data_IF_409338663219
#
_entry.id   IF_409338663219
#
_cell.length_a   1.000
_cell.length_b   1.000
_cell.length_c   1.000
_cell.angle_alpha   90.00
_cell.angle_beta   90.00
_cell.angle_gamma   90.00
#
_symmetry.space_group_name_H-M   'P 1'
#
loop_
_entity.id
_entity.type
_entity.pdbx_description
1 polymer ?
#
# COMPACT_ATOMS: atom_id res chain seq x y z
N UNK A 1 21.93 0.66 -36.83
CA UNK A 1 20.95 1.76 -37.40
C UNK A 1 19.86 1.10 -37.11
N UNK A 2 18.68 2.32 -37.45
CA UNK A 2 17.39 1.94 -37.94
C UNK A 2 16.42 0.57 -37.02
N UNK A 3 15.28 0.94 -36.93
CA UNK A 3 14.34 1.93 -36.70
C UNK A 3 12.70 1.41 -36.68
N UNK A 4 12.03 1.84 -35.43
CA UNK A 4 10.66 1.93 -35.89
C UNK A 4 9.79 0.72 -35.90
N UNK A 5 8.95 -0.39 -35.55
CA UNK A 5 7.28 0.51 -35.43
C UNK A 5 6.43 -0.07 -34.45
N UNK A 6 5.95 1.09 -34.10
CA UNK A 6 4.92 1.72 -33.68
C UNK A 6 3.95 0.27 -32.48
N UNK A 7 4.42 0.44 -31.12
CA UNK A 7 3.34 -0.19 -30.18
C UNK A 7 2.90 1.20 -29.07
N UNK A 8 2.67 2.28 -29.75
CA UNK A 8 2.13 3.56 -29.53
C UNK A 8 0.96 3.30 -29.12
N UNK A 9 -0.09 2.87 -29.28
CA UNK A 9 -1.55 3.28 -29.07
C UNK A 9 -2.49 2.29 -28.51
N UNK A 10 -1.75 1.48 -27.34
CA UNK A 10 -2.84 0.18 -27.00
C UNK A 10 -2.89 0.49 -25.29
N UNK A 11 -1.92 1.80 -24.29
CA UNK A 11 -1.65 1.86 -22.99
C UNK A 11 -2.56 2.74 -22.23
N UNK A 12 -3.69 3.49 -23.08
CA UNK A 12 -4.02 4.23 -22.30
C UNK A 12 -5.50 3.92 -21.53
N UNK A 13 -5.78 2.46 -21.46
CA UNK A 13 -7.31 1.56 -21.16
C UNK A 13 -7.01 1.30 -19.59
N UNK A 14 -5.29 0.57 -19.84
CA UNK A 14 -4.72 -0.47 -18.64
C UNK A 14 -4.56 0.51 -17.29
N UNK A 15 -4.78 2.22 -17.13
CA UNK A 15 -4.34 2.66 -16.04
C UNK A 15 -5.60 2.72 -15.11
N UNK A 16 -6.56 2.12 -15.14
CA UNK A 16 -7.22 2.47 -14.01
C UNK A 16 -7.77 1.68 -12.95
N UNK A 17 -7.50 0.34 -13.34
CA UNK A 17 -7.61 -0.99 -12.21
C UNK A 17 -6.22 -1.36 -11.49
N UNK A 18 -5.20 -0.17 -11.71
CA UNK A 18 -4.14 -0.43 -10.72
C UNK A 18 -3.75 0.25 -9.65
N UNK A 19 -4.93 1.26 -9.71
CA UNK A 19 -4.18 2.20 -8.46
C UNK A 19 -4.67 2.11 -7.38
N UNK A 20 -5.23 0.86 -7.29
CA UNK A 20 -5.99 0.33 -5.63
C UNK A 20 -4.87 -0.69 -5.57
N UNK A 21 -4.21 -1.82 -6.31
CA UNK A 21 -3.39 -2.75 -5.41
C UNK A 21 -2.07 -2.22 -5.18
N UNK A 22 -1.64 -0.56 -6.54
CA UNK A 22 -0.48 0.08 -5.75
C UNK A 22 -0.31 0.74 -4.87
N UNK A 23 -1.76 1.25 -4.32
CA UNK A 23 -1.57 1.98 -3.06
C UNK A 23 -1.58 1.16 -1.98
N UNK A 24 -2.05 -0.15 -1.46
CA UNK A 24 -2.46 -0.78 -0.83
C UNK A 24 -0.81 -1.67 -0.91
N UNK A 25 0.26 -1.71 -1.66
CA UNK A 25 1.73 -2.02 -1.48
C UNK A 25 2.45 -1.19 -1.33
N UNK A 26 1.72 0.41 -1.01
CA UNK A 26 2.79 1.70 -0.40
C UNK A 26 2.29 1.83 0.59
N UNK A 27 1.21 1.41 1.27
CA UNK A 27 1.24 1.48 2.58
C UNK A 27 1.96 0.24 3.47
N UNK A 28 1.78 -0.86 2.84
CA UNK A 28 3.05 -2.08 3.35
C UNK A 28 4.32 -1.30 3.31
N UNK A 29 4.52 -1.16 2.43
CA UNK A 29 6.24 -0.41 1.95
C UNK A 29 6.25 0.65 3.17
N UNK A 30 5.49 1.71 2.81
CA UNK A 30 5.55 2.91 4.16
C UNK A 30 5.61 2.38 5.48
N UNK A 31 4.87 1.40 6.08
CA UNK A 31 4.57 1.08 7.20
C UNK A 31 5.84 0.02 7.47
N UNK A 32 6.56 -0.96 6.70
CA UNK A 32 7.78 -1.34 7.14
C UNK A 32 8.82 -0.30 6.98
N UNK A 33 8.96 0.79 6.16
CA UNK A 33 10.00 2.01 6.25
C UNK A 33 9.65 2.50 7.99
N UNK A 34 8.72 1.98 8.63
CA UNK A 34 8.33 3.08 9.78
C UNK A 34 8.01 4.46 8.72
N UNK A 35 7.82 5.09 7.75
CA UNK A 35 7.40 6.05 7.60
C UNK A 35 6.02 6.47 8.07
N UNK A 36 5.46 7.08 9.02
CA UNK A 36 4.51 7.24 9.39
C UNK A 36 3.62 8.48 8.38
N UNK A 37 4.89 9.39 7.91
CA UNK A 37 3.76 10.10 6.93
C UNK A 37 3.03 10.34 6.00
N UNK A 38 3.65 8.83 5.43
CA UNK A 38 3.38 8.54 4.23
C UNK A 38 2.64 7.47 3.73
N UNK A 39 2.08 6.68 5.46
CA UNK A 39 1.89 5.97 5.94
C UNK A 39 0.16 6.63 6.31
N UNK A 40 -0.28 7.81 7.24
CA UNK A 40 -0.81 7.99 7.73
C UNK A 40 -1.62 9.10 6.44
N UNK A 41 -0.81 9.64 5.15
CA UNK A 41 -1.53 9.61 4.06
C UNK A 41 -2.17 9.01 3.01
N UNK A 42 -1.65 7.73 3.19
CA UNK A 42 -2.45 6.36 2.49
C UNK A 42 -3.68 6.00 2.99
N UNK A 43 -3.53 5.94 4.48
CA UNK A 43 -4.93 5.81 5.36
C UNK A 43 -5.54 6.59 5.03
N UNK A 44 -5.78 8.09 5.38
CA UNK A 44 -6.48 9.38 4.52
C UNK A 44 -7.09 8.90 3.42
N UNK A 45 -6.12 8.76 2.22
CA UNK A 45 -6.72 8.67 0.97
C UNK A 45 -7.30 7.10 1.25
N UNK A 46 -8.05 6.20 1.98
CA UNK A 46 -9.02 5.10 1.88
C UNK A 46 -8.78 3.94 1.21
N UNK A 47 -6.87 3.65 1.70
CA UNK A 47 -6.83 2.63 1.05
C UNK A 47 -7.06 1.94 1.61
N UNK A 48 -7.36 0.30 1.06
CA UNK A 48 -7.39 -1.12 1.98
C UNK A 48 -6.17 -1.21 3.01
N UNK A 49 -5.85 -0.88 4.45
CA UNK A 49 -5.33 -0.76 5.74
C UNK A 49 -5.44 -2.37 5.92
N UNK A 50 -5.95 -3.44 5.23
CA UNK A 50 -5.78 -5.05 5.42
C UNK A 50 -4.78 -5.44 4.24
N UNK A 51 -4.47 -4.64 2.99
CA UNK A 51 -3.49 -5.09 2.80
C UNK A 51 -2.47 -6.42 3.07
N UNK A 52 -1.96 -7.13 2.33
CA UNK A 52 -1.52 -8.54 2.52
C UNK A 52 -0.07 -8.42 1.71
N UNK A 53 0.98 -8.36 2.19
CA UNK A 53 2.04 -9.06 1.20
C UNK A 53 2.09 -10.50 0.57
N UNK A 54 3.08 -10.81 0.11
CA UNK A 54 2.88 -11.97 -0.53
C UNK A 54 3.35 -13.00 0.90
N UNK A 55 3.88 -12.74 1.89
CA UNK A 55 4.13 -13.45 3.08
C UNK A 55 3.12 -13.42 4.06
N UNK A 56 2.15 -12.79 3.88
CA UNK A 56 0.90 -12.42 4.57
C UNK A 56 0.59 -11.61 5.49
N UNK A 57 1.96 -10.26 5.28
CA UNK A 57 2.32 -9.66 6.33
C UNK A 57 1.27 -8.28 6.14
N UNK A 58 1.04 -7.42 6.96
CA UNK A 58 -0.37 -6.16 7.33
C UNK A 58 0.85 -5.03 7.71
N UNK A 59 0.02 -4.08 7.17
CA UNK A 59 0.42 -2.35 7.17
C UNK A 59 0.45 -2.49 8.98
N UNK A 60 -0.20 -3.33 9.94
CA UNK A 60 -0.22 -3.16 11.28
C UNK A 60 0.95 -4.31 11.95
N UNK A 61 1.02 -5.71 11.52
CA UNK A 61 2.42 -6.24 11.58
C UNK A 61 3.79 -5.33 11.62
N UNK A 62 4.09 -4.47 10.60
CA UNK A 62 5.13 -3.70 10.37
C UNK A 62 4.84 -3.10 11.28
N UNK A 63 3.64 -1.63 11.97
CA UNK A 63 3.74 -1.14 12.82
C UNK A 63 3.84 -1.40 14.25
N UNK A 64 3.34 -2.46 14.21
CA UNK A 64 3.72 -3.09 15.68
C UNK A 64 5.08 -3.64 16.03
N UNK A 65 5.42 -4.03 14.43
CA UNK A 65 7.32 -4.87 14.21
C UNK A 65 7.87 -3.59 14.97
N UNK A 66 7.69 -2.41 14.21
CA UNK A 66 8.70 -1.28 14.31
C UNK A 66 8.58 -0.16 15.87
N UNK A 67 7.68 -0.67 16.96
CA UNK A 67 6.98 -0.21 17.72
C UNK A 67 6.35 1.20 17.82
N UNK A 68 6.01 1.63 16.46
CA UNK A 68 4.82 2.95 16.26
C UNK A 68 3.40 2.83 16.45
N UNK A 69 3.31 3.17 18.35
CA UNK A 69 2.32 3.54 18.95
C UNK A 69 1.03 4.30 17.92
N UNK A 70 1.66 5.42 17.62
CA UNK A 70 1.15 6.27 16.46
C UNK A 70 0.27 5.49 15.48
N UNK A 71 1.00 5.16 14.24
CA UNK A 71 0.47 4.05 13.42
C UNK A 71 -0.55 3.05 13.74
N UNK A 72 -0.05 1.84 14.70
CA UNK A 72 -1.37 1.23 14.90
C UNK A 72 -2.50 1.44 15.54
N UNK A 73 -2.29 3.05 16.21
CA UNK A 73 -3.85 3.42 16.75
C UNK A 73 -4.51 3.89 15.40
N UNK A 74 -3.82 4.55 14.48
CA UNK A 74 -4.20 4.53 13.10
C UNK A 74 -4.64 3.55 12.25
N UNK A 75 -4.26 2.84 12.11
CA UNK A 75 -4.60 1.41 11.71
C UNK A 75 -5.22 0.88 12.11
N UNK A 76 -6.02 0.58 13.48
CA UNK A 76 -7.22 0.43 14.26
C UNK A 76 -8.14 1.26 14.30
N UNK A 77 -8.33 2.34 13.85
CA UNK A 77 -9.44 3.46 13.86
C UNK A 77 -9.69 3.67 12.50
N UNK A 78 -8.89 2.92 11.46
CA UNK A 78 -9.58 2.76 10.02
C UNK A 78 -9.74 1.57 10.12
N UNK A 79 -9.55 1.01 10.92
CA UNK A 79 -10.88 -0.55 10.97
C UNK A 79 -9.67 -1.82 10.76
N UNK A 80 -8.10 -1.94 10.53
CA UNK A 80 -7.37 -3.03 10.49
C UNK A 80 -7.76 -4.34 11.20
N UNK A 81 -7.47 -5.05 10.55
CA UNK A 81 -7.77 -6.66 11.46
C UNK A 81 -6.70 -6.63 12.06
N UNK A 82 -6.77 -6.74 13.96
CA UNK A 82 -5.97 -7.09 14.65
C UNK A 82 -5.63 -8.54 14.53
N UNK A 83 -6.65 -9.21 14.24
CA UNK A 83 -6.63 -10.64 13.84
C UNK A 83 -5.89 -11.48 12.79
N UNK A 84 -5.32 -10.65 12.15
CA UNK A 84 -5.17 -11.11 10.51
C UNK A 84 -3.34 -11.79 11.05
N UNK A 85 -3.32 -13.21 11.05
CA UNK A 85 -2.09 -13.80 10.91
C UNK A 85 -1.97 -14.31 9.69
#
# INVERSE_FOLDING_TARGET
MRSSHSRFAAAIASCFLAAGAQAAEDLLRAAQRNDATVALAAIEDGVDVNARSPDGTTPLHWAVYNGNLALVERLIAAGADVAAA
#
